data_IF_857924149954
#
_entry.id   IF_857924149954
#
_cell.length_a   1.000
_cell.length_b   1.000
_cell.length_c   1.000
_cell.angle_alpha   90.00
_cell.angle_beta   90.00
_cell.angle_gamma   90.00
#
_symmetry.space_group_name_H-M   'P 1'
#
loop_
_entity.id
_entity.type
_entity.pdbx_description
1 polymer ?
#
# COMPACT_ATOMS: atom_id res chain seq x y z
N UNK A 1 4.05 83.15 -8.62
CA UNK A 1 3.25 82.90 -8.26
C UNK A 1 3.29 81.12 -8.02
N UNK A 2 2.76 80.43 -7.03
CA UNK A 2 3.33 79.29 -6.73
C UNK A 2 1.65 78.55 -7.04
N UNK A 3 1.83 77.25 -7.67
CA UNK A 3 0.56 76.86 -7.47
C UNK A 3 1.41 75.55 -6.87
N UNK A 4 0.96 75.27 -5.48
CA UNK A 4 0.71 74.08 -4.90
C UNK A 4 -0.62 73.46 -4.55
N UNK A 5 -0.16 71.94 -4.16
CA UNK A 5 -1.80 71.08 -3.81
C UNK A 5 -2.38 70.27 -4.47
N UNK A 6 -2.54 68.73 -4.29
CA UNK A 6 -2.80 68.06 -3.78
C UNK A 6 -2.51 66.94 -4.06
N UNK A 7 -1.66 65.56 -3.06
CA UNK A 7 -1.74 64.33 -3.31
C UNK A 7 -2.35 63.59 -3.12
N UNK A 8 -3.27 62.40 -3.30
CA UNK A 8 -4.61 61.83 -2.54
C UNK A 8 -3.40 60.67 -1.66
N UNK A 9 -4.01 60.50 -0.67
CA UNK A 9 -3.49 59.40 0.52
C UNK A 9 -3.69 57.61 0.29
N UNK A 10 -2.52 57.61 0.36
CA UNK A 10 -2.68 55.75 0.80
C UNK A 10 -3.57 55.16 1.97
N UNK A 11 -4.81 54.41 1.31
CA UNK A 11 -5.28 53.44 2.07
C UNK A 11 -4.67 52.11 2.00
N UNK A 12 -4.08 52.30 3.32
CA UNK A 12 -2.77 51.05 4.13
C UNK A 12 -4.13 49.72 4.87
N UNK A 13 -4.75 49.12 4.05
CA UNK A 13 -5.57 48.14 5.27
C UNK A 13 -4.81 46.91 5.18
N UNK A 14 -4.35 46.83 6.18
CA UNK A 14 -3.85 45.58 6.86
C UNK A 14 -4.63 44.22 7.29
N UNK A 15 -4.65 43.41 5.99
CA UNK A 15 -5.52 42.34 6.44
C UNK A 15 -4.45 41.23 7.24
N UNK A 16 -4.58 41.34 8.47
CA UNK A 16 -3.65 40.05 9.25
C UNK A 16 -4.46 38.92 9.02
N UNK A 17 -3.81 37.90 8.21
CA UNK A 17 -3.80 36.50 8.03
C UNK A 17 -2.89 35.78 8.90
N UNK A 18 -3.44 35.12 10.09
CA UNK A 18 -3.08 34.49 11.17
C UNK A 18 -2.98 32.82 10.48
N UNK A 19 -1.51 32.55 9.65
CA UNK A 19 -1.41 31.25 9.70
C UNK A 19 -1.60 30.37 11.15
N UNK A 20 -2.58 29.24 10.34
CA UNK A 20 -2.30 27.81 11.33
C UNK A 20 -1.14 27.50 11.23
N UNK A 21 0.16 27.12 11.87
CA UNK A 21 0.76 26.18 12.42
C UNK A 21 0.30 24.83 12.58
N UNK A 22 0.63 24.28 11.36
CA UNK A 22 0.45 22.32 11.12
C UNK A 22 1.58 22.05 11.90
N UNK A 23 1.37 20.57 12.70
CA UNK A 23 2.33 20.12 13.69
C UNK A 23 3.15 18.89 12.75
N UNK A 24 4.00 19.80 12.49
CA UNK A 24 5.62 19.02 11.25
C UNK A 24 5.18 17.33 12.33
N UNK A 25 5.01 16.71 10.84
CA UNK A 25 4.93 15.02 11.64
C UNK A 25 6.46 14.48 11.15
N UNK A 26 6.76 14.14 12.18
CA UNK A 26 8.00 13.34 12.61
C UNK A 26 7.71 12.04 12.30
N UNK A 27 8.53 11.38 11.53
CA UNK A 27 8.49 10.13 11.45
C UNK A 27 9.28 8.57 11.75
N UNK A 28 9.97 9.69 13.44
CA UNK A 28 10.59 8.51 13.68
C UNK A 28 10.48 7.36 14.80
N UNK A 29 8.88 6.93 14.96
CA UNK A 29 8.60 6.62 15.80
C UNK A 29 7.29 5.54 15.67
N UNK A 30 7.54 4.38 14.83
CA UNK A 30 7.40 3.10 14.68
C UNK A 30 8.13 2.01 14.50
N UNK A 31 9.11 2.08 15.61
CA UNK A 31 9.97 0.38 15.73
C UNK A 31 8.99 0.21 16.93
N UNK A 32 7.70 -0.50 16.59
CA UNK A 32 7.17 -1.73 17.57
C UNK A 32 7.62 -2.96 17.34
N UNK A 33 8.74 -3.35 17.99
CA UNK A 33 9.02 -4.63 18.85
C UNK A 33 8.35 -5.89 18.56
N UNK A 34 8.31 -7.10 17.29
CA UNK A 34 7.98 -8.00 16.96
C UNK A 34 8.59 -9.14 17.82
N UNK A 35 7.62 -9.89 18.37
CA UNK A 35 8.69 -11.09 19.55
C UNK A 35 9.07 -12.18 18.65
N UNK A 36 10.49 -12.44 18.99
CA UNK A 36 11.11 -13.73 18.98
C UNK A 36 10.31 -14.77 19.47
N UNK A 37 9.70 -15.97 18.40
CA UNK A 37 9.74 -17.27 18.93
C UNK A 37 9.07 -18.08 18.00
N UNK A 38 9.76 -19.15 17.64
CA UNK A 38 9.79 -20.40 17.44
C UNK A 38 10.69 -20.87 16.55
N UNK A 39 11.73 -21.56 16.98
CA UNK A 39 12.83 -22.61 16.46
C UNK A 39 11.95 -23.90 16.13
N UNK A 40 11.94 -24.01 14.70
CA UNK A 40 11.62 -25.11 13.81
C UNK A 40 13.02 -25.91 14.04
N UNK A 41 12.75 -27.56 13.99
CA UNK A 41 13.88 -28.19 13.59
C UNK A 41 13.94 -28.64 12.05
N UNK A 42 15.39 -28.94 11.56
CA UNK A 42 15.19 -29.18 9.95
C UNK A 42 14.57 -31.32 9.67
N UNK A 43 14.37 -30.73 8.96
CA UNK A 43 13.71 -31.82 8.15
C UNK A 43 14.93 -32.30 7.28
N UNK A 44 14.88 -33.49 7.50
CA UNK A 44 16.48 -34.79 6.54
C UNK A 44 15.20 -34.70 5.08
N UNK A 45 15.85 -34.46 4.47
CA UNK A 45 15.95 -34.77 2.75
C UNK A 45 16.58 -35.55 2.22
N UNK A 46 16.00 -37.54 2.08
CA UNK A 46 16.54 -38.12 1.36
C UNK A 46 16.89 -37.87 0.12
N UNK A 47 18.26 -37.87 -0.33
CA UNK A 47 18.57 -38.00 -1.47
C UNK A 47 17.98 -39.34 -2.26
N UNK A 48 17.43 -39.14 -3.63
CA UNK A 48 16.83 -40.62 -4.14
C UNK A 48 17.61 -40.03 -5.98
N UNK A 49 18.67 -40.58 -6.77
CA UNK A 49 18.77 -40.47 -7.97
C UNK A 49 18.09 -41.18 -8.64
N UNK A 50 18.24 -40.71 -10.23
CA UNK A 50 17.91 -41.31 -11.73
C UNK A 50 17.04 -40.76 -12.56
N UNK A 51 16.85 -39.72 -13.04
CA UNK A 51 17.07 -40.44 -14.29
C UNK A 51 17.21 -39.64 -15.62
N UNK A 52 17.71 -39.84 -16.54
CA UNK A 52 17.95 -39.05 -17.86
C UNK A 52 16.75 -39.73 -18.50
N UNK A 53 16.22 -38.20 -19.48
CA UNK A 53 14.92 -38.45 -20.47
C UNK A 53 14.99 -36.71 -21.02
N UNK A 54 15.69 -37.27 -22.56
CA UNK A 54 15.26 -36.32 -23.38
C UNK A 54 14.25 -35.50 -23.54
N UNK A 55 14.66 -34.09 -24.13
CA UNK A 55 13.62 -33.16 -24.19
C UNK A 55 12.52 -33.56 -25.97
N UNK A 56 11.27 -33.33 -25.23
CA UNK A 56 9.65 -33.49 -26.67
C UNK A 56 9.93 -31.92 -26.40
N UNK A 57 9.32 -31.29 -27.44
CA UNK A 57 9.07 -30.15 -27.82
C UNK A 57 7.56 -29.57 -27.30
N UNK A 58 7.63 -28.32 -26.62
CA UNK A 58 6.54 -27.52 -25.50
C UNK A 58 5.98 -27.15 -26.69
N UNK A 59 4.38 -27.92 -27.02
CA UNK A 59 3.56 -27.11 -27.86
C UNK A 59 2.77 -25.26 -26.92
N UNK A 60 2.68 -24.49 -27.41
CA UNK A 60 1.93 -23.07 -26.88
C UNK A 60 0.76 -23.34 -26.14
N UNK A 61 0.28 -22.59 -24.77
CA UNK A 61 0.02 -22.72 -24.09
C UNK A 61 -1.63 -21.53 -24.82
N UNK A 62 -2.55 -22.02 -24.61
CA UNK A 62 -3.66 -21.84 -25.36
C UNK A 62 -4.39 -20.63 -23.97
N UNK A 63 -4.73 -19.80 -24.41
CA UNK A 63 -5.26 -18.52 -23.74
C UNK A 63 -6.68 -18.87 -22.74
N UNK A 64 -6.91 -18.84 -21.72
CA UNK A 64 -8.13 -19.30 -21.00
C UNK A 64 -8.64 -17.87 -21.36
N UNK A 65 -10.09 -18.36 -21.93
CA UNK A 65 -10.91 -17.25 -22.08
C UNK A 65 -12.04 -16.75 -20.88
N UNK A 66 -11.77 -15.03 -20.97
CA UNK A 66 -12.02 -15.28 -19.77
C UNK A 66 -13.81 -15.03 -19.69
N UNK A 67 -14.88 -15.49 -18.14
CA UNK A 67 -15.83 -15.47 -18.21
C UNK A 67 -16.42 -14.59 -18.92
N UNK A 68 -17.12 -14.06 -19.63
CA UNK A 68 -18.15 -13.43 -19.71
C UNK A 68 -19.34 -12.93 -18.66
N UNK A 69 -19.04 -11.76 -17.98
CA UNK A 69 -19.52 -11.49 -16.95
C UNK A 69 -21.63 -11.20 -17.33
N UNK A 70 -22.62 -11.65 -17.08
CA UNK A 70 -23.64 -11.39 -17.26
C UNK A 70 -24.31 -9.74 -17.34
N UNK A 71 -24.60 -8.97 -18.16
CA UNK A 71 -24.93 -8.03 -18.54
C UNK A 71 -25.75 -7.26 -17.04
N UNK A 72 -25.36 -6.17 -16.62
CA UNK A 72 -26.00 -5.21 -15.69
C UNK A 72 -27.12 -4.88 -16.00
N UNK A 73 -28.42 -4.83 -14.98
CA UNK A 73 -30.11 -4.58 -15.08
C UNK A 73 -29.64 -3.16 -15.26
N UNK A 74 -30.57 -2.75 -16.65
CA UNK A 74 -30.66 -1.21 -16.84
C UNK A 74 -32.07 -0.75 -15.71
N UNK A 75 -30.59 0.41 -14.76
CA UNK A 75 -31.72 0.72 -13.92
C UNK A 75 -32.47 1.80 -14.83
N UNK A 76 -34.02 1.91 -14.58
CA UNK A 76 -34.84 3.40 -14.86
C UNK A 76 -34.53 4.41 -14.91
N UNK A 77 -33.98 5.45 -15.59
CA UNK A 77 -33.94 6.17 -15.44
C UNK A 77 -34.99 7.45 -14.96
N UNK A 78 -34.15 8.30 -13.92
CA UNK A 78 -35.09 9.47 -12.99
C UNK A 78 -35.68 10.58 -13.77
N UNK A 79 -35.80 10.31 -14.96
CA UNK A 79 -35.98 11.78 -15.08
C UNK A 79 -37.60 12.05 -15.68
N UNK A 80 -38.25 10.97 -15.73
CA UNK A 80 -39.47 10.93 -15.93
C UNK A 80 -40.90 10.39 -14.19
N UNK A 81 -40.35 11.87 -13.54
CA UNK A 81 -41.81 12.02 -12.64
C UNK A 81 -42.21 13.18 -13.43
N UNK A 82 -43.26 12.66 -13.86
CA UNK A 82 -44.75 13.98 -14.18
C UNK A 82 -45.31 13.89 -13.60
N UNK A 83 -44.79 14.99 -12.70
CA UNK A 83 -45.30 15.38 -11.16
C UNK A 83 -46.70 16.58 -12.04
N UNK A 84 -48.08 15.88 -12.13
CA UNK A 84 -49.70 16.21 -12.51
C UNK A 84 -49.63 17.05 -11.46
N UNK A 85 -49.53 18.10 -11.47
CA UNK A 85 -50.00 19.34 -10.30
C UNK A 85 -51.32 19.19 -10.80
N UNK A 86 -52.23 18.71 -10.11
CA UNK A 86 -53.85 19.52 -9.92
C UNK A 86 -53.72 20.66 -9.81
N UNK A 87 -53.66 21.42 -10.52
CA UNK A 87 -54.58 22.76 -10.55
C UNK A 87 -55.82 22.96 -9.64
N UNK A 88 -55.06 23.72 -8.25
CA UNK A 88 -55.70 23.95 -7.25
C UNK A 88 -56.46 25.68 -7.45
N UNK A 89 -56.59 26.07 -8.08
CA UNK A 89 -57.71 27.44 -8.12
C UNK A 89 -58.29 27.84 -7.47
N UNK A 90 -57.74 28.11 -6.24
CA UNK A 90 -58.32 29.16 -5.27
C UNK A 90 -59.09 29.92 -5.44
N UNK A 91 -60.53 30.33 -6.08
CA UNK A 91 -60.68 31.58 -6.23
C UNK A 91 -61.16 32.79 -5.26
N UNK A 92 -60.66 33.61 -5.97
CA UNK A 92 -60.55 35.27 -4.78
C UNK A 92 -61.64 35.36 -5.20
N UNK A 93 -62.81 35.50 -4.39
CA UNK A 93 -64.20 36.04 -4.33
C UNK A 93 -64.37 37.41 -3.73
N UNK A 94 -64.04 37.96 -3.84
CA UNK A 94 -64.58 39.50 -2.91
C UNK A 94 -66.12 39.20 -2.43
N UNK A 95 -65.76 40.46 -1.03
CA UNK A 95 -67.54 41.24 -1.13
C UNK A 95 -68.24 41.18 0.04
N UNK A 96 -68.39 41.17 1.13
CA UNK A 96 -69.83 41.50 1.29
C UNK A 96 -69.26 42.33 3.23
N UNK A 97 -69.51 43.64 3.35
CA UNK A 97 -70.15 44.14 4.61
C UNK A 97 -71.25 42.87 4.75
N UNK A 98 -71.35 42.75 6.43
CA UNK A 98 -72.95 43.27 7.11
C UNK A 98 -73.13 42.52 8.26
N UNK A 99 -73.12 43.67 9.36
CA UNK A 99 -74.23 44.06 10.13
C UNK A 99 -73.61 43.23 11.37
N UNK A 100 -73.57 43.81 12.20
CA UNK A 100 -73.52 43.29 13.56
C UNK A 100 -75.19 42.90 14.05
N UNK A 101 -75.66 41.72 14.24
CA UNK A 101 -76.64 40.86 15.00
C UNK A 101 -76.57 40.75 16.25
N UNK A 102 -77.04 41.15 17.65
CA UNK A 102 -77.04 41.06 19.06
C UNK A 102 -77.88 39.82 18.17
N UNK A 103 -77.98 38.59 18.29
CA UNK A 103 -78.78 37.04 19.33
C UNK A 103 -78.29 36.52 20.01
N UNK A 104 -79.34 35.84 21.29
CA UNK A 104 -78.56 35.44 22.13
C UNK A 104 -77.99 34.21 22.35
N UNK A 105 -77.16 34.03 23.32
CA UNK A 105 -76.46 32.66 23.63
C UNK A 105 -77.50 31.34 23.43
N UNK A 106 -77.68 30.09 23.05
CA UNK A 106 -77.72 28.96 23.58
C UNK A 106 -76.32 28.99 24.24
N UNK A 107 -76.42 28.72 25.52
CA UNK A 107 -75.93 27.30 26.34
C UNK A 107 -75.78 26.41 26.05
N UNK A 108 -75.17 25.90 24.90
CA UNK A 108 -75.03 24.68 24.62
C UNK A 108 -74.21 23.97 25.28
N UNK A 109 -74.22 22.83 26.56
CA UNK A 109 -73.39 22.27 27.13
C UNK A 109 -73.06 21.10 26.10
N UNK A 110 -72.03 21.64 25.52
CA UNK A 110 -70.85 20.67 24.84
C UNK A 110 -70.33 19.29 25.92
N UNK A 111 -70.80 18.69 25.34
CA UNK A 111 -70.23 17.30 26.10
C UNK A 111 -68.76 16.82 26.22
N UNK A 112 -68.13 17.20 27.52
CA UNK A 112 -66.75 17.34 27.66
C UNK A 112 -66.01 15.79 27.18
N UNK A 113 -66.66 14.98 26.65
CA UNK A 113 -66.02 13.79 26.32
C UNK A 113 -65.90 14.20 24.17
N UNK A 114 -66.57 14.74 23.68
CA UNK A 114 -66.64 15.32 22.08
C UNK A 114 -64.79 16.06 22.27
N UNK A 115 -65.36 16.78 23.34
CA UNK A 115 -63.57 18.16 23.30
C UNK A 115 -62.31 17.45 23.16
N UNK A 116 -62.61 16.62 24.63
CA UNK A 116 -61.68 15.72 24.66
C UNK A 116 -60.96 15.25 23.47
N UNK A 117 -61.79 14.23 22.64
CA UNK A 117 -61.44 13.67 21.48
C UNK A 117 -60.94 14.67 20.18
N UNK A 118 -61.75 15.79 20.41
CA UNK A 118 -60.73 16.59 19.63
C UNK A 118 -59.49 17.50 19.90
N UNK A 119 -58.89 17.11 20.61
CA UNK A 119 -57.65 17.64 21.18
C UNK A 119 -57.06 16.67 20.91
N UNK A 120 -57.18 15.31 21.31
CA UNK A 120 -56.31 14.35 21.42
C UNK A 120 -55.98 14.09 19.67
N UNK A 121 -57.18 14.60 18.40
CA UNK A 121 -56.87 14.31 17.21
C UNK A 121 -56.00 15.51 16.67
N UNK A 122 -56.05 16.52 17.04
CA UNK A 122 -55.45 17.59 16.84
C UNK A 122 -54.06 17.45 17.54
N UNK A 123 -53.44 17.29 18.63
CA UNK A 123 -52.00 16.96 18.92
C UNK A 123 -51.66 15.76 17.95
N UNK A 124 -52.32 14.84 17.35
CA UNK A 124 -52.12 13.69 16.28
C UNK A 124 -51.21 14.38 14.84
N UNK A 125 -52.12 15.50 14.61
CA UNK A 125 -51.53 15.46 13.66
C UNK A 125 -50.56 16.49 13.51
N UNK A 126 -50.65 17.55 14.73
CA UNK A 126 -49.41 18.74 15.07
C UNK A 126 -48.38 17.60 15.25
N UNK A 127 -47.94 16.25 15.84
CA UNK A 127 -47.00 15.61 16.15
C UNK A 127 -46.50 14.76 14.72
N UNK A 128 -47.15 14.63 13.82
CA UNK A 128 -47.14 13.92 12.68
C UNK A 128 -46.61 14.91 11.43
N UNK A 129 -46.74 16.05 11.26
CA UNK A 129 -46.55 17.12 10.83
C UNK A 129 -44.93 17.62 11.28
N UNK A 130 -44.74 17.69 12.60
CA UNK A 130 -43.33 18.21 13.02
C UNK A 130 -42.74 16.84 13.19
N UNK A 131 -42.96 15.60 12.90
CA UNK A 131 -42.21 14.10 11.95
C UNK A 131 -41.37 14.51 11.14
N UNK A 132 -42.61 14.71 10.13
CA UNK A 132 -42.48 14.98 8.71
C UNK A 132 -40.74 15.90 8.20
N UNK A 133 -41.25 17.08 8.92
CA UNK A 133 -40.43 18.27 8.97
C UNK A 133 -38.89 18.33 9.31
N UNK A 134 -39.34 17.71 10.04
CA UNK A 134 -37.70 17.42 10.91
C UNK A 134 -37.03 16.06 9.89
N UNK A 135 -37.58 14.95 9.61
CA UNK A 135 -37.62 14.57 8.42
C UNK A 135 -36.84 14.83 7.32
N UNK A 136 -37.50 15.62 6.56
CA UNK A 136 -36.99 16.64 5.49
C UNK A 136 -35.70 17.32 5.72
N UNK A 137 -35.67 18.04 6.98
CA UNK A 137 -34.44 18.94 7.41
C UNK A 137 -33.19 17.80 7.14
N UNK A 138 -33.24 16.45 7.32
CA UNK A 138 -32.21 15.67 7.74
C UNK A 138 -31.63 15.02 6.41
N UNK A 139 -32.46 15.05 5.34
CA UNK A 139 -32.44 15.04 3.99
C UNK A 139 -31.22 15.70 3.37
N UNK A 140 -31.50 16.98 3.52
CA UNK A 140 -31.11 18.44 3.28
C UNK A 140 -29.27 17.93 3.52
N UNK A 141 -29.40 17.59 4.65
CA UNK A 141 -27.69 17.99 5.08
C UNK A 141 -27.13 17.02 5.01
N UNK A 142 -27.25 15.71 4.17
CA UNK A 142 -26.64 15.12 3.10
C UNK A 142 -26.59 14.88 1.67
N UNK A 143 -27.30 15.93 1.28
CA UNK A 143 -26.98 16.58 0.22
C UNK A 143 -25.97 17.78 -0.25
N UNK A 144 -25.97 18.58 1.29
CA UNK A 144 -25.05 19.53 1.58
C UNK A 144 -23.35 19.30 1.69
N UNK A 145 -23.65 18.62 2.63
CA UNK A 145 -22.04 17.63 2.68
C UNK A 145 -21.52 16.75 1.44
N UNK A 146 -22.36 16.04 0.70
CA UNK A 146 -22.11 15.85 -0.44
C UNK A 146 -21.36 16.37 -1.42
N UNK A 147 -21.05 17.97 -1.58
CA UNK A 147 -20.41 18.20 -2.56
C UNK A 147 -19.29 19.71 -2.37
N UNK A 148 -18.53 19.43 -1.44
CA UNK A 148 -17.52 20.35 -1.07
C UNK A 148 -16.32 20.20 -2.03
N UNK A 149 -16.32 18.78 -2.61
CA UNK A 149 -15.27 18.29 -2.90
C UNK A 149 -15.50 18.84 -4.16
N UNK A 150 -14.40 19.77 -4.71
CA UNK A 150 -14.13 20.22 -6.38
C UNK A 150 -13.06 19.25 -6.73
N UNK A 151 -13.28 18.49 -7.41
CA UNK A 151 -12.14 17.83 -8.46
C UNK A 151 -11.53 18.92 -9.42
N UNK A 152 -9.85 18.28 -9.01
CA UNK A 152 -9.01 19.40 -9.64
C UNK A 152 -7.72 18.60 -10.25
N UNK A 153 -8.13 18.31 -11.49
CA UNK A 153 -7.16 16.88 -12.43
C UNK A 153 -6.21 17.75 -13.53
N UNK A 154 -5.04 18.09 -13.16
CA UNK A 154 -4.31 18.46 -12.31
C UNK A 154 -4.72 20.47 -12.36
N UNK A 155 -3.86 20.64 -11.26
CA UNK A 155 -4.16 21.83 -10.74
C UNK A 155 -2.54 22.61 -11.06
N UNK A 156 -2.25 23.98 -11.27
CA UNK A 156 -1.93 25.01 -11.81
C UNK A 156 -0.38 25.09 -10.78
N UNK A 157 -0.82 24.41 -9.68
CA UNK A 157 -0.18 24.30 -8.53
C UNK A 157 1.34 22.58 -8.50
N UNK A 158 0.51 22.01 -9.45
CA UNK A 158 1.10 20.40 -8.90
C UNK A 158 0.42 19.88 -8.47
N UNK A 159 -0.51 20.31 -7.82
CA UNK A 159 -2.14 19.24 -6.69
C UNK A 159 -2.54 18.54 -7.51
N UNK A 160 -3.05 17.55 -7.68
CA UNK A 160 -3.74 16.36 -7.85
C UNK A 160 -4.88 16.12 -6.72
N UNK A 161 -6.41 16.71 -7.02
CA UNK A 161 -7.41 16.81 -5.77
C UNK A 161 -8.90 15.39 -6.43
N UNK A 162 -8.49 14.15 -5.91
CA UNK A 162 -9.30 13.09 -6.50
C UNK A 162 -10.46 13.13 -5.71
N UNK A 163 -11.76 13.22 -6.02
CA UNK A 163 -12.56 13.05 -5.40
C UNK A 163 -13.84 11.44 -5.29
N UNK A 164 -12.88 10.96 -6.40
CA UNK A 164 -13.61 9.40 -6.67
C UNK A 164 -12.55 7.91 -6.27
N UNK A 165 -12.78 7.43 -5.55
CA UNK A 165 -14.60 7.36 -4.58
C UNK A 165 -14.69 8.53 -3.61
N UNK A 166 -15.86 8.18 -3.17
CA UNK A 166 -16.42 8.90 -1.74
C UNK A 166 -15.95 8.35 -1.03
N UNK A 167 -14.87 8.26 -0.33
CA UNK A 167 -14.19 7.76 1.06
C UNK A 167 -14.93 8.63 2.01
N UNK A 168 -15.36 7.30 2.81
CA UNK A 168 -16.77 7.61 3.76
C UNK A 168 -16.64 8.61 4.48
N UNK A 169 -15.43 8.91 4.68
CA UNK A 169 -14.94 10.36 5.95
C UNK A 169 -14.63 11.54 5.08
N UNK A 170 -15.79 11.84 4.26
CA UNK A 170 -15.26 12.77 3.03
C UNK A 170 -13.89 13.60 2.67
N UNK A 171 -12.95 12.62 3.43
CA UNK A 171 -11.70 13.47 2.83
C UNK A 171 -11.08 13.36 1.50
N UNK A 172 -11.06 14.19 0.43
CA UNK A 172 -10.11 14.26 -0.74
C UNK A 172 -8.78 13.89 -0.42
N UNK A 173 -8.57 12.81 -2.06
CA UNK A 173 -6.98 12.36 -1.80
C UNK A 173 -6.69 13.35 -2.50
N UNK A 174 -5.44 13.97 -2.03
CA UNK A 174 -4.60 14.98 -2.21
C UNK A 174 -3.45 14.53 -2.69
N UNK A 175 -2.97 14.49 -4.10
CA UNK A 175 -1.91 13.95 -4.86
C UNK A 175 -1.02 14.95 -4.80
N UNK A 176 0.51 14.93 -4.45
CA UNK A 176 1.37 16.35 -4.80
C UNK A 176 2.40 15.44 -5.57
N UNK A 177 2.81 16.00 -6.96
CA UNK A 177 4.21 15.91 -7.63
C UNK A 177 5.10 16.89 -7.34
N UNK A 178 6.25 15.94 -6.54
CA UNK A 178 7.47 16.35 -7.04
C UNK A 178 8.55 15.39 -7.46
N UNK A 179 9.77 15.76 -6.78
CA UNK A 179 10.57 15.02 -7.22
C UNK A 179 11.13 13.78 -6.12
N UNK A 180 10.43 13.64 -5.31
CA UNK A 180 10.16 12.54 -4.15
C UNK A 180 9.35 11.51 -4.64
N UNK A 181 7.94 11.84 -5.44
CA UNK A 181 7.13 10.87 -6.20
C UNK A 181 7.49 10.72 -7.46
N UNK A 182 8.38 10.83 -8.27
CA UNK A 182 8.61 10.57 -9.58
C UNK A 182 7.77 8.77 -9.85
N UNK A 183 7.40 8.75 -10.75
CA UNK A 183 6.38 7.29 -11.09
C UNK A 183 5.58 7.62 -10.56
N UNK A 184 4.76 8.20 -9.96
CA UNK A 184 3.53 8.23 -9.15
C UNK A 184 2.69 8.25 -10.16
N UNK A 185 1.67 7.21 -10.20
CA UNK A 185 0.12 7.13 -11.08
C UNK A 185 -0.87 7.28 -10.08
N UNK A 186 -1.71 7.94 -10.26
CA UNK A 186 -3.02 8.50 -9.62
C UNK A 186 -3.53 8.74 -10.42
N UNK A 187 -5.33 8.40 -10.22
CA UNK A 187 -6.51 8.74 -11.48
C UNK A 187 -7.29 9.68 -10.84
N UNK A 188 -7.84 10.85 -11.16
CA UNK A 188 -8.54 12.28 -11.04
C UNK A 188 -9.65 12.41 -12.34
N UNK A 189 -10.80 12.48 -12.46
CA UNK A 189 -12.10 13.05 -13.12
C UNK A 189 -11.69 11.84 -14.38
N UNK A 190 -11.60 10.58 -14.06
CA UNK A 190 -11.93 9.32 -14.95
C UNK A 190 -10.47 8.95 -15.89
N UNK A 191 -9.46 9.97 -15.71
CA UNK A 191 -8.06 10.03 -16.34
C UNK A 191 -7.25 9.74 -15.71
N UNK A 192 -6.22 8.60 -15.72
CA UNK A 192 -4.71 8.26 -15.17
C UNK A 192 -3.75 9.55 -15.26
N UNK A 193 -3.18 9.81 -14.25
CA UNK A 193 -2.16 10.59 -14.37
C UNK A 193 -0.79 10.17 -13.89
N UNK A 194 0.27 10.59 -14.56
CA UNK A 194 1.87 10.24 -13.86
C UNK A 194 2.51 11.24 -13.25
N UNK A 195 2.84 10.91 -12.51
CA UNK A 195 4.22 12.13 -11.94
C UNK A 195 5.29 12.22 -12.18
N UNK A 196 5.95 12.96 -13.20
CA UNK A 196 7.03 12.87 -13.70
C UNK A 196 8.08 13.95 -12.99
N UNK A 197 7.80 13.76 -11.67
CA UNK A 197 8.77 14.65 -10.69
C UNK A 197 8.77 16.51 -10.53
N UNK A 198 8.29 17.06 -11.80
CA UNK A 198 7.65 18.17 -11.48
C UNK A 198 6.07 18.77 -11.75
N UNK A 199 5.67 17.87 -12.75
CA UNK A 199 4.02 18.07 -12.85
C UNK A 199 3.41 16.49 -13.24
N UNK A 200 2.13 16.50 -13.12
CA UNK A 200 1.00 15.66 -13.29
C UNK A 200 1.21 15.35 -15.04
N UNK A 201 1.39 14.04 -15.80
CA UNK A 201 1.30 14.57 -17.35
C UNK A 201 0.16 13.02 -17.89
N UNK A 202 -0.26 13.02 -18.50
CA UNK A 202 -1.06 11.64 -18.91
C UNK A 202 -0.57 10.61 -19.87
N UNK A 203 0.86 11.44 -20.03
CA UNK A 203 2.02 10.67 -21.09
C UNK A 203 2.45 8.98 -20.02
N UNK A 204 1.90 7.98 -20.21
CA UNK A 204 2.26 6.87 -19.12
C UNK A 204 3.76 6.05 -19.22
N UNK A 205 3.80 6.80 -20.26
CA UNK A 205 5.94 6.29 -20.70
C UNK A 205 6.68 7.01 -20.06
N UNK A 206 6.13 8.15 -19.09
CA UNK A 206 7.03 8.88 -18.12
C UNK A 206 6.86 8.17 -17.07
N UNK A 207 6.11 7.80 -16.57
CA UNK A 207 5.74 6.85 -15.14
C UNK A 207 5.89 5.17 -15.48
N UNK A 208 6.62 5.28 -16.67
CA UNK A 208 7.22 3.43 -17.63
C UNK A 208 8.47 4.13 -16.91
N UNK A 209 9.17 4.42 -15.71
CA UNK A 209 10.81 4.25 -15.73
C UNK A 209 10.41 2.67 -15.60
N UNK A 210 11.01 2.63 -16.95
CA UNK A 210 11.84 1.57 -17.03
C UNK A 210 11.70 0.83 -15.71
N UNK A 211 11.58 -0.43 -14.95
CA UNK A 211 11.45 -0.84 -14.25
C UNK A 211 12.82 -1.83 -14.24
N UNK A 212 14.11 -0.79 -14.03
CA UNK A 212 15.30 -1.82 -14.55
C UNK A 212 15.08 -2.51 -13.14
N UNK A 213 15.20 -3.91 -13.91
CA UNK A 213 14.77 -4.97 -12.22
C UNK A 213 15.96 -5.02 -12.07
N UNK A 214 15.85 -4.47 -10.84
CA UNK A 214 17.08 -4.42 -9.32
C UNK A 214 17.79 -5.71 -9.60
N UNK A 215 19.11 -5.49 -10.52
CA UNK A 215 19.35 -6.39 -10.41
C UNK A 215 19.97 -7.15 -9.47
N UNK A 216 19.28 -8.60 -9.46
CA UNK A 216 19.64 -9.73 -8.36
C UNK A 216 20.78 -10.58 -8.81
N UNK A 217 21.22 -10.99 -7.92
CA UNK A 217 22.70 -12.02 -8.79
C UNK A 217 22.06 -12.50 -10.29
N UNK A 218 23.23 -12.37 -11.21
CA UNK A 218 22.71 -13.12 -12.35
C UNK A 218 22.16 -12.06 -13.41
N UNK A 219 21.40 -10.87 -12.62
CA UNK A 219 20.22 -9.96 -13.47
C UNK A 219 21.54 -9.37 -14.81
N UNK A 220 20.87 -9.45 -15.45
CA UNK A 220 21.53 -8.68 -16.74
C UNK A 220 21.99 -7.06 -16.36
N UNK A 221 23.35 -7.02 -17.00
CA UNK A 221 23.85 -5.41 -16.88
C UNK A 221 24.72 -4.97 -18.42
N UNK A 222 24.71 -4.01 -18.43
CA UNK A 222 26.02 -3.40 -19.43
C UNK A 222 27.14 -2.44 -18.81
N UNK A 223 27.09 -2.47 -17.86
CA UNK A 223 28.32 -1.24 -17.05
C UNK A 223 27.89 -1.65 -15.57
N UNK A 224 29.33 -1.59 -14.72
CA UNK A 224 29.35 -1.86 -13.75
C UNK A 224 28.97 -1.26 -12.44
N UNK A 225 28.40 0.07 -12.34
CA UNK A 225 27.61 1.07 -11.66
C UNK A 225 26.01 0.46 -11.28
N UNK A 226 25.65 -0.34 -12.62
CA UNK A 226 23.94 -1.10 -12.17
C UNK A 226 24.24 -2.15 -11.31
N UNK A 227 25.03 -2.75 -11.10
CA UNK A 227 25.42 -3.67 -10.46
C UNK A 227 26.09 -3.24 -8.61
N UNK A 228 26.80 -2.35 -8.63
CA UNK A 228 27.57 -1.69 -7.59
C UNK A 228 26.34 -1.21 -7.03
N UNK A 229 25.47 -0.58 -7.36
CA UNK A 229 24.23 0.49 -6.58
C UNK A 229 23.53 -0.70 -5.80
N UNK A 230 23.43 -1.26 -5.95
CA UNK A 230 22.79 -2.65 -5.72
C UNK A 230 23.53 -3.05 -4.39
N UNK A 231 24.81 -3.48 -4.71
CA UNK A 231 26.03 -4.43 -3.55
C UNK A 231 27.29 -4.09 -4.28
N UNK A 232 28.08 -2.89 -3.49
CA UNK A 232 29.17 -2.44 -3.78
C UNK A 232 30.48 -3.62 -4.17
N UNK A 233 29.96 -4.88 -3.92
CA UNK A 233 31.05 -6.14 -4.40
C UNK A 233 30.36 -6.71 -5.52
N UNK A 234 29.27 -6.34 -6.30
CA UNK A 234 29.04 -6.84 -7.33
C UNK A 234 29.62 -5.78 -8.91
N UNK A 235 29.84 -6.33 -10.26
CA UNK A 235 30.83 -5.74 -11.38
C UNK A 235 29.53 -6.59 -12.20
N UNK A 236 29.61 -6.22 -13.37
CA UNK A 236 29.15 -6.71 -14.68
C UNK A 236 30.31 -7.51 -15.04
N UNK A 237 29.93 -9.10 -15.09
CA UNK A 237 30.85 -9.40 -15.87
C UNK A 237 30.80 -9.55 -17.54
N UNK A 238 31.92 -8.83 -17.97
CA UNK A 238 31.76 -8.48 -19.61
C UNK A 238 31.69 -9.88 -20.45
N UNK A 239 31.86 -10.98 -20.09
CA UNK A 239 31.79 -12.08 -20.97
C UNK A 239 30.25 -12.43 -20.98
N UNK A 240 29.77 -12.23 -20.00
CA UNK A 240 28.13 -13.17 -19.59
C UNK A 240 26.88 -11.79 -19.52
N UNK A 241 27.40 -10.46 -19.52
CA UNK A 241 26.89 -9.40 -19.13
C UNK A 241 25.52 -9.52 -18.07
N UNK A 242 26.46 -10.61 -16.82
CA UNK A 242 25.22 -10.76 -15.96
C UNK A 242 26.01 -9.75 -14.58
N UNK A 243 25.54 -9.37 -13.50
CA UNK A 243 25.95 -8.84 -12.07
C UNK A 243 26.41 -10.13 -11.28
N UNK A 244 27.39 -10.09 -10.98
CA UNK A 244 28.28 -10.91 -10.15
C UNK A 244 28.92 -10.65 -8.75
N UNK A 245 29.67 -11.53 -8.46
CA UNK A 245 30.50 -10.99 -7.05
C UNK A 245 32.41 -10.60 -7.86
N UNK A 246 33.07 -9.71 -7.40
CA UNK A 246 33.79 -9.20 -7.98
C UNK A 246 34.87 -10.28 -7.76
N UNK A 247 35.13 -10.86 -6.31
CA UNK A 247 35.73 -11.66 -6.34
C UNK A 247 35.29 -13.38 -6.73
N UNK A 248 34.60 -13.27 -7.31
CA UNK A 248 34.16 -14.74 -7.80
C UNK A 248 33.52 -14.42 -8.88
N UNK A 249 33.50 -14.11 -10.02
CA UNK A 249 33.29 -13.40 -11.79
C UNK A 249 32.61 -14.65 -12.37
N UNK A 250 32.76 -16.13 -11.69
CA UNK A 250 31.72 -16.44 -13.06
C UNK A 250 30.89 -18.01 -12.00
N UNK A 251 30.64 -17.09 -10.54
CA UNK A 251 30.01 -17.86 -9.56
C UNK A 251 28.43 -18.04 -10.17
N UNK A 252 27.53 -18.73 -10.35
CA UNK A 252 26.42 -18.61 -10.91
C UNK A 252 25.40 -18.24 -9.72
N UNK A 253 25.90 -18.26 -8.38
CA UNK A 253 24.94 -17.36 -7.71
C UNK A 253 25.52 -16.65 -6.42
N UNK A 254 26.73 -16.04 -7.51
CA UNK A 254 27.25 -14.78 -6.74
C UNK A 254 27.41 -14.90 -4.94
N UNK A 255 27.92 -15.79 -4.63
CA UNK A 255 28.92 -16.26 -3.56
C UNK A 255 30.22 -15.68 -3.43
N UNK A 256 30.95 -15.73 -2.85
CA UNK A 256 32.11 -15.85 -2.41
C UNK A 256 33.17 -16.82 -2.74
N UNK A 257 34.22 -17.33 -3.72
CA UNK A 257 34.87 -18.10 -4.12
C UNK A 257 35.09 -18.76 -3.02
N UNK A 258 34.07 -20.41 -2.69
CA UNK A 258 34.48 -21.42 -1.76
C UNK A 258 35.59 -21.62 -2.56
N UNK A 259 37.16 -21.22 -1.82
CA UNK A 259 37.83 -21.75 -2.05
C UNK A 259 37.92 -23.33 -1.95
N UNK A 260 37.32 -24.80 -2.50
CA UNK A 260 37.34 -25.65 -1.99
C UNK A 260 38.63 -26.48 -1.75
N UNK A 261 38.82 -26.14 -0.85
CA UNK A 261 39.76 -27.01 0.29
C UNK A 261 39.86 -28.14 0.29
N UNK A 262 40.58 -28.98 -0.38
CA UNK A 262 40.58 -30.45 -0.04
C UNK A 262 41.50 -30.39 1.17
N UNK A 263 41.65 -31.91 1.56
CA UNK A 263 42.38 -32.63 2.40
C UNK A 263 44.09 -31.87 1.65
N UNK A 264 45.02 -32.11 2.76
CA UNK A 264 46.39 -30.95 2.19
C UNK A 264 45.80 -30.23 1.21
N UNK A 265 44.60 -29.21 1.06
CA UNK A 265 45.43 -27.84 0.12
C UNK A 265 46.06 -27.01 1.41
N UNK A 266 46.56 -25.64 0.55
CA UNK A 266 47.58 -25.01 1.38
C UNK A 266 46.44 -24.00 1.97
N UNK A 267 46.89 -23.55 3.03
CA UNK A 267 46.26 -22.66 4.26
C UNK A 267 47.56 -21.95 4.73
N UNK A 268 46.49 -20.55 5.15
CA UNK A 268 47.33 -19.75 6.77
C UNK A 268 46.75 -19.61 7.44
N UNK A 269 45.28 -20.16 7.46
CA UNK A 269 44.84 -20.14 8.71
C UNK A 269 43.71 -20.87 9.17
N UNK A 270 43.66 -21.26 10.52
CA UNK A 270 42.31 -22.35 10.63
C UNK A 270 41.23 -22.33 10.13
N UNK A 271 40.88 -20.56 10.34
CA UNK A 271 39.23 -20.53 9.79
C UNK A 271 39.17 -21.17 8.03
N UNK A 272 40.23 -21.05 7.53
CA UNK A 272 40.18 -21.45 5.97
C UNK A 272 39.75 -22.73 6.04
N UNK A 273 40.50 -23.64 6.63
CA UNK A 273 40.24 -25.02 7.13
C UNK A 273 38.95 -25.29 7.74
N UNK A 274 38.34 -24.60 8.93
CA UNK A 274 37.29 -25.21 9.40
C UNK A 274 36.29 -24.44 8.67
N UNK A 275 36.36 -23.87 7.60
CA UNK A 275 35.13 -23.37 6.86
C UNK A 275 34.41 -23.97 6.02
N UNK A 276 35.82 -25.28 5.82
CA UNK A 276 35.44 -26.45 4.53
C UNK A 276 34.85 -27.82 5.44
N UNK A 277 35.53 -28.22 6.73
CA UNK A 277 35.25 -29.25 7.59
C UNK A 277 35.62 -28.54 8.84
N UNK A 278 34.64 -28.36 9.80
CA UNK A 278 34.95 -28.10 11.28
C UNK A 278 36.05 -28.34 11.69
N UNK A 279 36.47 -29.96 11.82
CA UNK A 279 37.42 -30.49 12.51
C UNK A 279 38.68 -30.37 11.98
N UNK A 280 39.00 -29.56 10.69
CA UNK A 280 39.97 -29.65 9.93
C UNK A 280 40.75 -28.03 10.22
N UNK A 281 42.41 -28.12 10.78
CA UNK A 281 43.37 -26.75 11.20
C UNK A 281 43.63 -26.82 10.31
N UNK A 282 44.50 -25.41 9.86
CA UNK A 282 45.96 -25.50 9.26
C UNK A 282 47.57 -25.55 10.10
N UNK A 283 47.85 -26.46 9.81
CA UNK A 283 48.94 -27.10 10.32
C UNK A 283 50.28 -26.17 10.07
N UNK A 284 50.52 -25.51 11.26
CA UNK A 284 51.50 -24.16 11.50
C UNK A 284 53.00 -25.07 10.74
N UNK A 285 53.06 -26.34 10.79
CA UNK A 285 54.28 -26.39 10.01
C UNK A 285 54.61 -26.99 8.71
N UNK A 286 52.98 -27.27 7.80
CA UNK A 286 53.06 -27.55 6.46
C UNK A 286 52.46 -27.06 5.83
N UNK A 287 51.98 -25.67 6.68
CA UNK A 287 50.68 -24.58 5.73
C UNK A 287 49.47 -25.33 5.04
N UNK A 288 49.15 -26.66 5.13
CA UNK A 288 48.23 -27.12 4.34
C UNK A 288 46.73 -28.16 5.95
N UNK A 289 45.72 -27.75 5.02
CA UNK A 289 44.69 -28.04 6.25
C UNK A 289 44.64 -29.62 5.86
N UNK A 290 44.62 -29.78 7.55
CA UNK A 290 44.68 -31.12 8.28
C UNK A 290 43.40 -31.57 8.97
N UNK A 291 43.06 -32.95 9.62
CA UNK A 291 42.46 -33.12 10.60
C UNK A 291 43.11 -32.49 11.93
N UNK A 292 42.13 -31.90 12.70
CA UNK A 292 43.19 -31.77 13.80
C UNK A 292 43.07 -32.60 14.97
N UNK A 293 42.31 -33.74 14.96
CA UNK A 293 42.78 -35.21 16.00
C UNK A 293 43.81 -35.95 15.04
N UNK A 294 44.31 -35.60 14.08
CA UNK A 294 45.43 -36.37 13.68
C UNK A 294 46.52 -35.46 12.14
N UNK A 295 47.04 -34.20 13.27
CA UNK A 295 47.73 -33.39 12.10
C UNK A 295 48.83 -34.05 10.87
N UNK A 296 49.11 -35.18 11.53
CA UNK A 296 50.13 -35.72 10.62
C UNK A 296 49.69 -36.91 9.16
N UNK A 297 48.18 -36.86 9.34
CA UNK A 297 47.31 -37.54 8.42
C UNK A 297 47.58 -36.86 6.80
N UNK A 298 48.03 -37.40 6.41
CA UNK A 298 47.77 -37.40 4.32
C UNK A 298 46.46 -37.86 4.34
N UNK A 299 45.83 -38.32 4.61
CA UNK A 299 44.45 -38.60 3.98
C UNK A 299 43.27 -38.05 5.02
N UNK A 300 43.47 -37.01 6.10
CA UNK A 300 42.83 -36.45 6.63
C UNK A 300 41.87 -37.37 7.54
N UNK A 301 42.06 -38.82 7.46
CA UNK A 301 41.32 -39.68 8.29
C UNK A 301 41.47 -39.83 9.70
N UNK A 302 40.68 -40.10 10.51
CA UNK A 302 41.04 -40.26 12.35
C UNK A 302 41.90 -40.93 12.54
N UNK A 303 42.70 -40.20 13.38
CA UNK A 303 43.80 -41.69 14.10
C UNK A 303 43.08 -43.03 14.21
N UNK A 304 43.62 -44.12 13.20
CA UNK A 304 43.33 -45.38 13.35
C UNK A 304 43.39 -45.80 15.08
N UNK A 305 42.33 -45.50 16.25
CA UNK A 305 43.30 -45.79 17.70
C UNK A 305 42.89 -47.43 17.19
N UNK A 306 44.85 -47.74 17.47
CA UNK A 306 44.57 -50.03 17.25
C UNK A 306 43.83 -50.26 18.20
N UNK A 307 42.52 -50.63 18.26
CA UNK A 307 42.02 -51.51 19.19
C UNK A 307 42.67 -52.32 19.69
N UNK A 308 43.14 -52.14 21.06
CA UNK A 308 43.28 -53.37 21.76
C UNK A 308 42.65 -53.96 22.07
N UNK A 309 43.14 -55.32 21.55
CA UNK A 309 42.25 -56.42 21.43
C UNK A 309 41.93 -56.54 23.14
N UNK A 310 40.89 -56.78 23.66
CA UNK A 310 40.27 -56.52 25.25
C UNK A 310 40.23 -58.44 25.07
N UNK A 311 41.75 -58.64 25.81
CA UNK A 311 41.61 -60.35 26.22
C UNK A 311 40.38 -60.63 27.20
N UNK A 312 38.98 -61.06 27.02
CA UNK A 312 38.52 -61.26 27.99
C UNK A 312 38.69 -62.61 29.26
N UNK A 313 39.52 -62.12 29.82
CA UNK A 313 40.35 -63.10 30.92
C UNK A 313 38.88 -63.39 31.15
N UNK A 314 38.67 -64.45 31.00
CA UNK A 314 37.06 -65.65 31.58
C UNK A 314 38.01 -66.30 32.58
N UNK A 315 38.17 -65.30 34.13
CA UNK A 315 37.94 -66.22 35.46
C UNK A 315 37.03 -67.00 35.93
N UNK A 316 37.41 -68.50 35.19
CA UNK A 316 36.77 -69.84 36.24
C UNK A 316 37.64 -69.83 37.62
N UNK A 317 36.46 -69.80 38.15
CA UNK A 317 36.55 -69.70 39.47
C UNK A 317 36.23 -71.66 39.80
N UNK A 318 37.34 -72.57 40.39
CA UNK A 318 36.66 -73.91 40.44
C UNK A 318 36.40 -73.80 42.15
#
# INVERSE_FOLDING_TARGET
>A
MIKAAINPTDINTQSSSATPSFPTYNPAQQNRTFMTGASMPPASVQATETSSTKPLPTSAPSNPTAPVMPALPKFPDPTQTNLVMADGTIASANGSNSEKKNSGQPKKKLSLKMALGVIVLFLVILGSGAGFYLTQQSQDLRQQASSTCVEQCPSSDGVLINCTPPIADESSTVGMCNADFLTKIESCGGTTYCCNGTSWTTDMTVCTTEIIPVPECNGDCTIDSECSDINPSWICNATSHKCRLASNPDSAICEEAHIALACNSDCTTDTECSSVVPDWTCDATSNKCRLASNPTSITCEPAVVPTSKTWNVTTSFI
#
